data_IF_128258308687
#
_entry.id   IF_128258308687
#
_cell.length_a   1.000
_cell.length_b   1.000
_cell.length_c   1.000
_cell.angle_alpha   90.00
_cell.angle_beta   90.00
_cell.angle_gamma   90.00
#
_symmetry.space_group_name_H-M   'P 1'
#
loop_
_entity.id
_entity.type
_entity.pdbx_description
1 polymer ?
#
# COMPACT_ATOMS: atom_id res chain seq x y z
N UNK A 1 23.71 -10.58 -10.58
CA UNK A 1 22.95 -9.83 -9.50
C UNK A 1 21.88 -8.56 -9.89
N UNK A 2 20.43 -8.58 -9.22
CA UNK A 2 20.27 -7.47 -9.56
C UNK A 2 20.11 -6.39 -8.33
N UNK A 3 19.86 -5.08 -8.62
CA UNK A 3 19.29 -4.43 -8.04
C UNK A 3 17.24 -4.28 -7.59
N UNK A 4 17.64 -4.03 -6.11
CA UNK A 4 15.91 -3.47 -5.78
C UNK A 4 16.09 -2.15 -5.79
N UNK A 5 14.69 -1.90 -5.80
CA UNK A 5 14.37 -0.21 -5.00
C UNK A 5 12.76 -0.92 -4.34
N UNK A 6 12.19 -0.85 -3.55
CA UNK A 6 11.24 -1.02 -2.41
C UNK A 6 10.58 0.39 -1.92
N UNK A 7 9.68 0.68 -2.59
CA UNK A 7 8.84 1.79 -2.22
C UNK A 7 7.48 1.34 -1.45
N UNK A 8 7.61 1.78 -0.19
CA UNK A 8 6.18 1.39 0.56
C UNK A 8 5.49 2.64 1.26
N UNK A 9 4.55 2.65 1.46
CA UNK A 9 3.96 4.40 1.58
C UNK A 9 2.75 3.74 2.49
N UNK A 10 2.89 4.38 3.75
CA UNK A 10 1.78 3.63 4.69
C UNK A 10 0.60 4.88 4.95
N UNK A 11 -0.79 4.04 4.50
CA UNK A 11 -1.89 4.95 4.78
C UNK A 11 -2.10 5.10 2.84
N UNK A 12 -1.54 4.52 2.00
CA UNK A 12 -2.07 4.60 0.54
C UNK A 12 -3.22 3.77 0.53
N UNK A 13 -4.56 3.96 -0.08
CA UNK A 13 -5.39 3.06 -0.50
C UNK A 13 -5.39 2.45 -2.33
N UNK A 14 -5.54 1.42 -2.54
CA UNK A 14 -5.61 0.94 -3.71
C UNK A 14 -6.74 1.51 -4.89
N UNK A 15 -7.94 1.93 -3.78
CA UNK A 15 -9.24 2.32 -4.81
C UNK A 15 -8.82 3.95 -4.82
N UNK A 16 -7.86 4.65 -3.91
CA UNK A 16 -7.65 6.02 -4.95
C UNK A 16 -6.62 6.10 -5.87
N UNK A 17 -5.73 4.75 -6.60
CA UNK A 17 -5.08 4.92 -7.81
C UNK A 17 -6.25 4.39 -9.59
N UNK A 18 -5.65 5.38 -9.94
CA UNK A 18 -6.39 4.89 -11.17
C UNK A 18 -6.40 3.60 -11.89
N UNK A 19 -4.63 2.82 -11.80
CA UNK A 19 -4.91 1.70 -11.86
C UNK A 19 -5.72 0.51 -11.30
N UNK A 20 -6.17 0.81 -10.47
CA UNK A 20 -7.29 0.14 -9.60
C UNK A 20 -8.56 0.63 -9.79
N UNK A 21 -9.18 1.31 -11.20
CA UNK A 21 -10.40 1.63 -11.28
C UNK A 21 -10.96 3.30 -10.74
N UNK A 22 -9.80 4.30 -10.18
CA UNK A 22 -10.08 5.28 -9.71
C UNK A 22 -10.41 6.58 -11.07
N UNK A 23 -11.06 6.84 -11.52
CA UNK A 23 -11.36 7.79 -12.36
C UNK A 23 -11.31 9.40 -11.76
N UNK A 24 -11.60 9.92 -10.91
CA UNK A 24 -11.35 10.83 -10.17
C UNK A 24 -10.34 11.45 -9.74
N UNK A 25 -9.31 10.81 -9.04
CA UNK A 25 -7.58 11.32 -8.77
C UNK A 25 -7.12 11.15 -9.80
N UNK A 26 -6.08 11.71 -10.25
CA UNK A 26 -4.85 11.89 -11.20
C UNK A 26 -4.01 11.45 -10.61
N UNK A 27 -3.68 10.22 -11.24
CA UNK A 27 -2.44 9.33 -10.49
C UNK A 27 -1.23 8.69 -11.96
N UNK A 28 -1.38 9.93 -13.00
CA UNK A 28 -0.47 9.39 -13.89
C UNK A 28 0.51 8.39 -14.18
N UNK A 29 1.74 9.07 -12.95
CA UNK A 29 3.02 8.70 -12.84
C UNK A 29 2.61 7.11 -12.11
N UNK A 30 1.66 6.53 -11.26
CA UNK A 30 1.35 5.10 -10.92
C UNK A 30 0.79 4.47 -12.10
N UNK A 31 -0.56 4.87 -12.57
CA UNK A 31 -0.48 4.38 -13.97
C UNK A 31 0.21 3.89 -15.10
N UNK A 32 1.15 5.22 -15.53
CA UNK A 32 2.46 4.50 -16.34
C UNK A 32 3.32 3.65 -15.92
N UNK A 33 3.76 3.57 -14.27
CA UNK A 33 4.45 2.68 -13.17
C UNK A 33 3.47 1.29 -13.67
N UNK A 34 2.27 0.98 -13.22
CA UNK A 34 1.42 -0.02 -13.48
C UNK A 34 1.47 -0.75 -15.09
N UNK A 35 1.35 0.14 -15.83
CA UNK A 35 1.38 -0.42 -17.39
C UNK A 35 2.55 -1.07 -17.37
N UNK A 36 3.74 -0.58 -17.03
CA UNK A 36 5.14 -1.46 -16.73
C UNK A 36 5.29 -2.21 -15.73
N UNK A 37 4.80 -2.87 -15.35
CA UNK A 37 4.57 -3.82 -13.92
C UNK A 37 3.75 -4.72 -14.05
N UNK A 38 4.01 -5.83 -13.15
CA UNK A 38 2.94 -6.55 -12.99
C UNK A 38 2.50 -5.96 -11.77
N UNK A 39 0.92 -6.12 -11.71
CA UNK A 39 0.05 -5.17 -11.35
C UNK A 39 -0.78 -6.24 -10.09
N UNK A 40 -0.67 -6.57 -9.08
CA UNK A 40 -1.66 -7.65 -7.86
C UNK A 40 -2.81 -6.89 -7.35
N UNK A 41 -4.11 -7.39 -8.41
CA UNK A 41 -5.09 -7.02 -7.75
C UNK A 41 -5.88 -7.67 -6.52
N UNK A 42 -5.25 -8.51 -5.75
CA UNK A 42 -5.37 -9.27 -4.09
C UNK A 42 -4.30 -8.99 -3.98
N UNK A 43 -3.31 -8.23 -3.34
CA UNK A 43 -2.71 -8.10 -2.45
C UNK A 43 -3.45 -6.98 -0.66
N UNK A 44 -3.54 -7.99 0.23
CA UNK A 44 -4.00 -7.86 1.58
C UNK A 44 -3.02 -7.66 2.42
N UNK A 45 -3.26 -6.79 3.78
CA UNK A 45 -2.16 -6.77 4.72
C UNK A 45 -2.70 -8.33 5.46
N UNK A 46 -1.51 -8.54 6.23
CA UNK A 46 -1.96 -9.65 7.39
C UNK A 46 -2.68 -8.97 8.54
N UNK A 47 -2.30 -8.12 8.95
CA UNK A 47 -2.80 -7.37 9.64
C UNK A 47 -2.79 -5.40 9.61
N UNK A 48 -3.38 -5.10 10.81
CA UNK A 48 -3.01 -3.52 10.67
C UNK A 48 -1.92 -3.11 11.72
N UNK A 49 -1.08 -4.46 12.37
CA UNK A 49 0.55 -3.97 13.19
C UNK A 49 1.53 -3.98 12.09
N UNK A 50 1.79 -2.98 12.20
CA UNK A 50 3.09 -2.27 11.34
C UNK A 50 4.20 -3.48 11.12
N UNK A 51 4.49 -3.92 12.50
CA UNK A 51 5.99 -4.10 13.30
C UNK A 51 5.82 -5.71 12.49
N UNK A 52 4.23 -5.90 12.58
CA UNK A 52 4.31 -7.65 12.49
C UNK A 52 4.28 -7.99 10.94
N UNK A 53 3.55 -6.58 10.10
CA UNK A 53 4.09 -6.18 8.46
C UNK A 53 5.62 -6.48 8.11
N UNK A 54 6.20 -5.37 8.70
CA UNK A 54 7.28 -5.32 8.50
C UNK A 54 8.23 -6.49 8.83
N UNK A 55 8.06 -7.34 9.82
CA UNK A 55 8.51 -8.41 9.69
C UNK A 55 8.27 -9.53 8.27
N UNK A 56 7.38 -9.56 8.35
CA UNK A 56 6.62 -10.29 6.76
C UNK A 56 7.79 -9.96 5.62
N UNK A 57 7.66 -8.93 5.31
CA UNK A 57 7.83 -8.28 4.38
C UNK A 57 9.53 -8.18 4.64
N UNK A 58 10.49 -8.03 5.63
CA UNK A 58 11.59 -7.95 5.86
C UNK A 58 12.59 -9.21 5.38
N UNK A 59 12.20 -10.04 4.52
CA UNK A 59 12.64 -11.51 4.34
C UNK A 59 14.04 -11.45 3.34
N UNK A 60 14.76 -11.00 3.18
CA UNK A 60 16.06 -10.43 1.87
C UNK A 60 16.95 -11.36 1.51
N UNK A 61 16.95 -11.44 0.46
CA UNK A 61 17.92 -12.18 -0.32
C UNK A 61 19.27 -11.77 0.42
N UNK A 62 20.11 -13.00 0.41
CA UNK A 62 21.09 -12.97 1.16
C UNK A 62 22.30 -11.99 1.07
N UNK A 63 22.37 -12.09 -0.45
CA UNK A 63 23.45 -11.33 -1.69
C UNK A 63 23.63 -10.02 -2.01
N UNK A 64 22.87 -8.97 -1.29
CA UNK A 64 22.70 -7.49 -1.88
C UNK A 64 23.35 -6.76 -0.32
N UNK A 65 23.53 -5.47 -0.69
CA UNK A 65 23.61 -4.26 0.30
C UNK A 65 22.71 -3.93 1.01
N UNK A 66 21.81 -3.70 1.73
CA UNK A 66 20.86 -3.51 2.37
C UNK A 66 20.43 -2.34 2.73
N UNK A 67 20.15 -1.61 2.28
CA UNK A 67 19.86 -0.06 2.97
C UNK A 67 18.37 0.29 3.03
N UNK A 68 17.90 0.94 4.49
CA UNK A 68 17.10 1.00 4.85
C UNK A 68 16.71 2.35 4.75
N UNK A 69 15.56 3.50 4.21
CA UNK A 69 15.51 5.01 4.33
C UNK A 69 13.82 4.93 4.66
N UNK A 70 13.94 5.58 5.59
CA UNK A 70 12.31 6.19 6.52
C UNK A 70 11.97 7.10 7.10
N UNK A 71 11.10 7.73 7.18
CA UNK A 71 10.70 9.34 7.97
C UNK A 71 10.20 8.45 9.26
N UNK A 72 9.55 7.44 9.20
CA UNK A 72 8.81 6.60 10.55
C UNK A 72 9.75 6.76 11.14
N UNK A 73 9.98 6.87 12.66
CA UNK A 73 10.65 7.18 13.88
C UNK A 73 10.33 5.34 14.22
N UNK A 74 8.98 4.95 14.03
CA UNK A 74 9.24 3.29 14.77
C UNK A 74 9.60 2.52 13.85
N UNK A 75 9.81 2.85 12.47
CA UNK A 75 10.33 1.88 11.47
C UNK A 75 11.85 1.96 11.72
N UNK A 76 12.76 2.84 11.70
CA UNK A 76 14.07 3.11 11.98
C UNK A 76 14.19 2.72 12.99
N UNK A 77 13.36 2.38 14.41
CA UNK A 77 14.06 1.81 15.68
C UNK A 77 13.32 0.20 15.54
N UNK A 78 12.68 -0.25 14.70
CA UNK A 78 12.58 -1.57 14.65
C UNK A 78 13.54 -2.91 14.59
N UNK A 79 12.83 -3.74 15.49
CA UNK A 79 14.18 -4.86 15.74
C UNK A 79 14.70 -5.19 14.68
N UNK A 80 14.26 -5.39 13.39
CA UNK A 80 14.38 -6.14 12.02
C UNK A 80 15.30 -4.87 11.49
N UNK A 81 15.07 -3.55 11.91
CA UNK A 81 15.76 -2.71 11.13
C UNK A 81 17.35 -3.11 11.32
N UNK A 82 17.92 -3.47 12.00
CA UNK A 82 18.90 -4.55 12.19
C UNK A 82 19.46 -4.89 11.08
N UNK A 83 18.64 -5.99 10.36
CA UNK A 83 18.64 -6.69 9.04
C UNK A 83 19.94 -5.31 8.07
N UNK A 84 19.49 -4.61 8.30
CA UNK A 84 20.16 -3.39 7.15
C UNK A 84 21.44 -3.34 7.47
N UNK A 85 22.36 -3.35 6.58
CA UNK A 85 23.88 -2.80 6.60
C UNK A 85 23.91 -1.15 6.64
N UNK A 86 22.89 -0.77 6.13
CA UNK A 86 23.02 0.60 6.68
C UNK A 86 21.38 1.56 6.55
N UNK A 87 21.39 2.19 7.71
CA UNK A 87 19.85 2.86 7.74
C UNK A 87 19.71 4.60 7.84
N UNK A 88 19.23 5.03 6.74
CA UNK A 88 18.80 6.33 6.87
C UNK A 88 17.75 6.97 7.04
N UNK A 89 17.39 8.15 8.14
CA UNK A 89 16.43 8.75 8.84
C UNK A 89 16.06 10.04 7.99
N UNK A 90 14.72 9.89 7.19
CA UNK A 90 14.29 11.31 6.88
C UNK A 90 13.85 11.99 8.08
N UNK A 91 14.42 13.38 8.32
CA UNK A 91 13.26 14.12 9.56
C UNK A 91 11.94 14.85 9.16
N UNK A 92 10.98 14.48 9.75
CA UNK A 92 9.95 14.92 9.27
C UNK A 92 9.97 15.99 10.55
N UNK A 93 9.73 17.20 9.06
CA UNK A 93 9.37 18.73 9.82
C UNK A 93 7.84 18.63 9.54
N UNK A 94 7.52 18.58 11.08
CA UNK A 94 6.53 19.10 11.80
C UNK A 94 6.18 20.40 11.43
N UNK A 95 5.06 20.75 10.63
CA UNK A 95 4.69 21.74 10.04
C UNK A 95 3.32 22.30 10.90
N UNK A 96 2.92 23.23 11.39
CA UNK A 96 1.78 23.87 11.91
C UNK A 96 0.54 24.16 10.64
N UNK A 97 0.97 24.14 9.62
CA UNK A 97 0.41 24.78 8.53
C UNK A 97 0.79 23.91 7.20
N UNK A 98 -0.05 23.46 5.95
CA UNK A 98 0.47 22.84 4.81
C UNK A 98 1.42 23.21 4.36
N UNK A 99 2.02 23.08 3.65
CA UNK A 99 3.35 23.62 2.61
C UNK A 99 3.16 24.24 1.40
N UNK A 100 3.68 25.29 1.25
CA UNK A 100 2.92 26.53 0.02
C UNK A 100 3.64 25.98 -1.20
N UNK A 101 4.50 25.09 -1.79
CA UNK A 101 5.00 24.08 -2.69
C UNK A 101 5.31 22.79 -2.35
N UNK A 102 5.47 21.65 -3.56
CA UNK A 102 5.28 20.37 -3.59
C UNK A 102 6.84 20.53 -2.88
N UNK A 103 8.29 21.51 -2.84
CA UNK A 103 9.42 21.39 -3.00
C UNK A 103 9.59 21.33 -1.53
N UNK A 104 8.48 21.55 -0.84
CA UNK A 104 8.49 21.36 0.65
C UNK A 104 8.05 20.53 1.59
N UNK A 105 7.69 19.83 0.59
CA UNK A 105 6.30 18.09 1.48
C UNK A 105 7.14 17.16 2.20
N UNK A 106 6.58 16.58 2.70
CA UNK A 106 7.53 15.12 3.19
C UNK A 106 8.08 14.65 1.86
N UNK A 107 6.55 14.02 1.11
CA UNK A 107 6.46 12.89 -0.19
C UNK A 107 8.18 13.58 -0.58
N UNK A 108 8.13 15.03 -1.06
CA UNK A 108 9.22 15.33 -1.82
C UNK A 108 10.36 15.16 -1.01
N UNK A 109 11.21 15.29 -0.29
CA UNK A 109 12.25 14.82 0.36
C UNK A 109 12.12 13.87 0.63
N UNK A 110 11.74 12.67 0.89
CA UNK A 110 11.62 11.31 0.88
C UNK A 110 12.01 10.81 -0.33
N UNK A 111 11.39 11.11 -1.64
CA UNK A 111 12.02 10.76 -2.88
C UNK A 111 13.45 11.70 -3.24
N UNK A 112 13.64 12.82 -2.93
CA UNK A 112 14.78 13.39 -3.16
C UNK A 112 15.99 13.04 -2.01
N UNK A 113 15.61 11.93 -0.94
CA UNK A 113 16.55 11.49 -0.37
C UNK A 113 16.91 10.11 -1.12
N UNK A 114 15.46 9.47 -1.54
CA UNK A 114 16.16 8.20 -2.11
C UNK A 114 17.19 8.26 -3.97
N UNK A 115 16.44 9.87 -4.40
CA UNK A 115 17.47 9.66 -5.38
C UNK A 115 18.96 10.02 -4.78
N UNK A 116 19.03 10.39 -4.07
CA UNK A 116 20.60 11.06 -3.15
C UNK A 116 20.98 9.59 -2.98
N UNK A 117 20.55 8.79 -2.01
CA UNK A 117 21.16 7.49 -1.88
C UNK A 117 21.48 6.49 -3.02
N UNK A 118 20.41 7.15 -4.22
CA UNK A 118 20.75 5.81 -5.21
C UNK A 118 21.86 6.56 -6.44
N UNK A 119 22.26 7.74 -5.97
CA UNK A 119 23.18 8.65 -6.71
C UNK A 119 24.48 8.22 -5.97
N UNK A 120 24.73 8.15 -4.39
CA UNK A 120 25.64 7.85 -4.35
C UNK A 120 25.98 6.77 -3.92
N UNK A 121 25.66 5.52 -4.44
CA UNK A 121 25.46 4.18 -4.24
C UNK A 121 27.03 3.71 -4.54
N UNK A 122 27.38 2.75 -3.77
CA UNK A 122 28.12 1.82 -4.25
C UNK A 122 28.18 1.12 -5.29
N UNK A 123 29.00 0.49 -6.72
CA UNK A 123 28.75 -0.08 -7.17
C UNK A 123 27.89 -1.80 -6.94
N UNK A 124 27.67 -2.24 -5.59
CA UNK A 124 27.91 -3.12 -5.67
C UNK A 124 26.04 -3.28 -5.85
N UNK A 125 25.64 -4.73 -6.39
CA UNK A 125 24.17 -4.77 -5.99
C UNK A 125 23.79 -4.67 -4.79
N UNK A 126 22.75 -3.77 -5.05
CA UNK A 126 21.87 -3.08 -3.56
C UNK A 126 20.30 -3.59 -3.26
N UNK A 127 19.80 -3.28 -2.02
CA UNK A 127 18.75 -3.56 -1.54
C UNK A 127 18.23 -2.04 -0.73
N UNK A 128 17.11 -1.22 -2.38
CA UNK A 128 17.00 -0.02 -1.21
C UNK A 128 15.66 0.00 -0.36
N UNK A 129 15.09 -0.32 0.88
CA UNK A 129 13.68 -0.56 1.03
C UNK A 129 13.37 1.20 1.52
N UNK A 130 12.46 1.65 0.77
CA UNK A 130 12.55 3.21 1.41
C UNK A 130 10.83 3.27 1.89
N UNK A 131 10.81 3.09 3.23
CA UNK A 131 9.52 3.14 4.08
C UNK A 131 9.14 4.48 3.81
N UNK A 132 8.14 4.82 4.17
CA UNK A 132 7.12 6.38 4.68
C UNK A 132 5.95 5.88 5.11
N UNK A 133 5.72 7.00 6.22
CA UNK A 133 4.63 7.27 6.98
C UNK A 133 3.57 7.48 6.08
N UNK A 134 3.79 8.38 4.93
CA UNK A 134 2.65 8.57 3.80
C UNK A 134 1.16 9.36 4.34
N UNK A 135 0.46 8.73 4.30
CA UNK A 135 -0.69 9.04 4.52
C UNK A 135 -1.33 8.61 6.29
N UNK A 136 -0.92 8.31 7.07
CA UNK A 136 -0.59 8.14 8.26
C UNK A 136 0.17 9.06 9.08
N UNK A 137 1.42 9.60 8.10
CA UNK A 137 1.31 10.92 8.96
C UNK A 137 0.77 12.17 8.83
N UNK A 138 1.75 13.91 8.75
CA UNK A 138 1.26 14.82 9.00
C UNK A 138 1.21 15.06 7.15
N UNK A 139 0.16 15.42 6.95
CA UNK A 139 -0.55 15.58 5.46
C UNK A 139 -0.30 17.61 5.54
N UNK A 140 1.19 17.56 4.77
CA UNK A 140 1.80 19.23 4.66
C UNK A 140 1.66 19.04 2.97
N UNK A 141 0.50 18.53 2.32
CA UNK A 141 0.20 18.24 0.73
C UNK A 141 -0.73 20.26 0.92
N UNK A 142 0.08 20.99 -0.19
CA UNK A 142 -0.23 21.96 -0.27
C UNK A 142 -2.05 22.32 -0.44
N UNK A 143 -2.35 23.76 0.12
CA UNK A 143 -3.77 24.17 -0.33
C UNK A 143 -4.51 23.70 -1.56
N UNK A 144 -3.53 24.31 -2.85
CA UNK A 144 -3.92 24.00 -4.47
C UNK A 144 -4.07 23.20 -4.45
N UNK A 145 -3.36 22.05 -4.24
CA UNK A 145 -3.60 20.30 -4.69
C UNK A 145 -4.59 19.66 -3.96
N UNK A 146 -5.64 19.98 -2.46
CA UNK A 146 -6.00 19.80 -1.83
C UNK A 146 -7.53 20.40 -2.47
N UNK A 147 -7.47 21.88 -3.38
CA UNK A 147 -8.25 22.54 -3.38
C UNK A 147 -9.11 22.12 -5.11
N UNK A 148 -7.88 21.33 -5.73
CA UNK A 148 -8.10 20.84 -6.86
C UNK A 148 -9.16 19.71 -7.25
N UNK A 149 -9.51 19.34 -6.20
CA UNK A 149 -10.69 18.21 -6.14
C UNK A 149 -12.12 18.63 -5.86
N UNK A 150 -12.33 20.17 -5.63
CA UNK A 150 -12.67 20.93 -4.68
C UNK A 150 -14.16 21.10 -6.24
N UNK A 151 -15.35 21.13 -6.16
CA UNK A 151 -16.45 21.42 -7.12
C UNK A 151 -17.51 23.07 -6.14
N UNK A 152 -17.80 23.91 -7.13
CA UNK A 152 -18.45 25.14 -6.91
C UNK A 152 -18.92 24.86 -5.20
N UNK A 153 -19.71 23.98 -5.39
CA UNK A 153 -20.91 23.66 -4.25
C UNK A 153 -20.10 22.95 -2.55
N UNK A 154 -18.72 22.40 -3.24
CA UNK A 154 -18.41 21.39 -2.08
C UNK A 154 -17.50 22.59 -0.84
N UNK A 155 -17.90 22.25 0.29
CA UNK A 155 -16.85 22.51 1.28
C UNK A 155 -15.49 23.33 1.38
N UNK A 156 -14.62 23.93 1.94
CA UNK A 156 -13.25 23.85 1.72
C UNK A 156 -12.62 22.88 2.51
N UNK A 157 -11.53 22.65 1.52
CA UNK A 157 -10.60 21.03 1.91
C UNK A 157 -10.19 21.27 3.64
N UNK A 158 -10.45 20.17 4.22
CA UNK A 158 -9.40 20.23 5.25
C UNK A 158 -8.00 20.51 5.28
N UNK A 159 -7.76 21.43 5.98
CA UNK A 159 -6.74 22.77 5.72
C UNK A 159 -5.73 21.94 6.99
N UNK A 160 -6.25 21.82 8.03
CA UNK A 160 -5.31 21.01 9.09
C UNK A 160 -4.04 20.31 8.37
N UNK A 161 -2.90 20.24 9.29
CA UNK A 161 -1.63 19.27 8.90
C UNK A 161 -1.78 17.74 10.02
N UNK A 162 -2.34 18.20 10.92
CA UNK A 162 -3.16 16.90 11.70
C UNK A 162 -3.54 15.86 11.21
N UNK A 163 -3.34 14.33 11.55
CA UNK A 163 -3.92 13.17 10.90
C UNK A 163 -5.28 13.72 11.21
N UNK A 164 -6.38 13.36 10.34
CA UNK A 164 -7.56 13.24 11.10
C UNK A 164 -7.91 11.70 11.15
N UNK A 165 -9.02 12.37 12.47
CA UNK A 165 -9.46 11.17 13.30
C UNK A 165 -10.83 11.33 13.72
N UNK A 166 -11.67 10.21 12.84
CA UNK A 166 -13.17 10.42 13.56
C UNK A 166 -13.57 8.98 13.48
N UNK A 167 -14.27 8.69 15.09
CA UNK A 167 -15.34 7.93 15.23
C UNK A 167 -16.78 7.62 15.17
N UNK A 168 -17.07 8.68 14.66
CA UNK A 168 -18.90 9.22 14.83
C UNK A 168 -19.56 8.64 13.82
N UNK A 169 -20.48 7.95 14.36
CA UNK A 169 -21.38 7.49 13.03
C UNK A 169 -21.93 8.27 12.49
N UNK A 170 -22.49 9.89 12.72
CA UNK A 170 -22.96 10.80 12.63
C UNK A 170 -22.14 11.50 11.78
N UNK A 171 -21.49 11.32 10.68
CA UNK A 171 -20.52 12.21 9.95
C UNK A 171 -21.22 13.36 9.09
N UNK A 172 -20.55 14.81 9.94
CA UNK A 172 -21.10 15.45 8.42
C UNK A 172 -20.49 15.53 7.39
N UNK A 173 -21.47 15.31 6.31
CA UNK A 173 -20.78 15.13 4.97
C UNK A 173 -19.72 16.33 4.19
N UNK A 174 -20.01 17.23 4.49
CA UNK A 174 -19.23 17.93 4.25
C UNK A 174 -17.86 18.20 4.89
N UNK A 175 -17.71 17.67 5.72
CA UNK A 175 -16.42 17.20 6.97
C UNK A 175 -16.05 16.28 6.35
N UNK A 176 -16.34 15.08 5.79
CA UNK A 176 -16.03 14.07 5.08
C UNK A 176 -15.74 14.29 3.49
N UNK A 177 -16.37 15.47 2.81
CA UNK A 177 -15.72 15.72 1.60
C UNK A 177 -14.50 16.50 1.61
N UNK A 178 -14.86 17.45 2.63
CA UNK A 178 -13.62 17.92 2.92
C UNK A 178 -12.00 17.55 3.30
N UNK A 179 -12.21 16.22 4.24
CA UNK A 179 -10.64 15.30 4.18
C UNK A 179 -10.91 14.34 3.13
N UNK A 180 -11.82 14.31 2.16
CA UNK A 180 -11.48 13.38 0.89
C UNK A 180 -10.67 13.91 -0.19
N UNK A 181 -11.00 15.50 -0.35
CA UNK A 181 -10.39 16.21 -0.92
C UNK A 181 -8.94 16.56 -0.90
N UNK A 182 -8.92 16.78 0.64
CA UNK A 182 -7.17 16.64 1.23
C UNK A 182 -6.31 15.43 0.79
N UNK A 183 -6.99 14.77 1.15
CA UNK A 183 -6.51 12.66 0.35
C UNK A 183 -6.12 12.76 -0.97
N UNK A 184 -7.30 13.09 -1.75
CA UNK A 184 -6.85 13.26 -2.90
C UNK A 184 -5.84 14.10 -3.69
N UNK A 185 -5.99 15.33 -2.59
CA UNK A 185 -4.32 15.99 -2.94
C UNK A 185 -3.39 16.04 -3.06
N UNK A 186 -3.07 14.74 -1.32
CA UNK A 186 -2.26 14.27 -1.16
C UNK A 186 -1.40 13.50 -2.00
N UNK A 187 -2.54 12.28 -2.67
CA UNK A 187 -2.47 11.37 -3.90
C UNK A 187 -2.02 11.97 -5.24
N UNK A 188 -2.24 13.05 -5.18
CA UNK A 188 -1.96 13.73 -6.44
C UNK A 188 -0.10 13.94 -6.15
N UNK A 189 0.22 14.65 -4.71
CA UNK A 189 1.37 15.31 -4.56
C UNK A 189 2.51 14.18 -4.49
N UNK A 190 2.15 13.07 -4.14
CA UNK A 190 2.68 11.69 -4.16
C UNK A 190 3.12 11.08 -5.53
N UNK A 191 2.28 11.21 -6.28
CA UNK A 191 2.35 10.74 -8.05
C UNK A 191 3.14 11.92 -8.68
N UNK A 192 3.08 13.35 -8.33
CA UNK A 192 4.15 14.35 -8.94
C UNK A 192 5.83 13.81 -8.25
N UNK A 193 5.54 13.48 -6.92
CA UNK A 193 6.97 13.37 -6.55
C UNK A 193 7.77 12.01 -7.22
N UNK A 194 6.71 10.89 -6.81
CA UNK A 194 7.22 9.67 -7.85
C UNK A 194 8.13 9.85 -9.23
N UNK A 195 7.03 10.63 -9.84
CA UNK A 195 7.85 11.15 -11.09
C UNK A 195 9.17 11.64 -11.51
N UNK A 196 9.48 12.69 -10.54
CA UNK A 196 11.17 12.88 -10.11
C UNK A 196 12.08 11.49 -10.00
N UNK A 197 11.41 10.56 -9.07
CA UNK A 197 12.41 9.61 -9.00
C UNK A 197 12.63 8.18 -10.02
N UNK A 198 11.23 8.45 -11.17
CA UNK A 198 11.23 6.94 -11.98
C UNK A 198 12.40 7.87 -12.92
N UNK A 199 11.83 9.68 -12.88
CA UNK A 199 12.74 10.16 -14.02
C UNK A 199 14.31 9.88 -13.85
N UNK A 200 14.78 10.06 -12.23
CA UNK A 200 16.31 9.95 -12.43
C UNK A 200 16.50 8.44 -12.70
N UNK A 201 15.47 7.06 -12.05
CA UNK A 201 15.95 6.03 -12.54
C UNK A 201 16.57 5.78 -14.17
N UNK A 202 15.34 6.39 -15.13
CA UNK A 202 15.66 6.23 -16.55
C UNK A 202 16.66 7.15 -17.07
N UNK A 203 16.94 8.16 -16.53
CA UNK A 203 18.11 8.92 -17.18
C UNK A 203 19.17 8.56 -16.21
N UNK A 204 19.89 7.52 -15.21
CA UNK A 204 20.57 7.03 -14.95
C UNK A 204 20.94 5.79 -15.20
N UNK A 205 20.17 5.11 -15.93
CA UNK A 205 20.01 4.09 -16.66
C UNK A 205 19.93 2.86 -15.62
N UNK A 206 19.27 3.24 -14.31
CA UNK A 206 19.40 2.27 -13.18
C UNK A 206 17.98 1.26 -13.33
N UNK A 207 16.94 2.07 -14.00
CA UNK A 207 15.91 1.07 -14.66
C UNK A 207 16.00 0.14 -15.49
N UNK A 208 16.83 0.06 -16.09
CA UNK A 208 17.30 -1.44 -16.49
C UNK A 208 17.92 -2.40 -15.93
N UNK A 209 18.51 -2.14 -14.79
CA UNK A 209 19.02 -2.88 -13.68
C UNK A 209 18.09 -3.49 -12.33
N UNK A 210 17.23 -2.50 -12.02
CA UNK A 210 16.60 -2.49 -10.71
C UNK A 210 15.31 -2.84 -10.92
N UNK A 211 14.90 -4.14 -10.07
CA UNK A 211 13.42 -4.38 -10.01
C UNK A 211 13.19 -3.24 -8.93
N UNK A 212 12.06 -2.15 -9.37
CA UNK A 212 11.23 -1.31 -8.47
C UNK A 212 9.49 -1.91 -8.07
N UNK A 213 9.68 -2.14 -6.87
CA UNK A 213 8.54 -2.58 -6.30
C UNK A 213 7.75 -0.84 -5.44
N UNK A 214 6.63 -0.56 -5.79
CA UNK A 214 5.96 -0.18 -5.05
C UNK A 214 4.82 -0.39 -4.47
N UNK A 215 4.38 -0.30 -2.83
CA UNK A 215 3.36 -0.72 -2.19
C UNK A 215 2.97 0.12 -1.71
N UNK A 216 1.66 -0.02 -0.64
CA UNK A 216 0.99 0.15 0.54
C UNK A 216 1.52 -0.92 1.72
N UNK A 217 1.40 -0.50 2.80
CA UNK A 217 1.48 -1.67 4.20
C UNK A 217 -0.05 -1.87 5.01
N UNK A 218 -0.33 -0.52 4.72
CA UNK A 218 -1.73 -0.47 5.44
C UNK A 218 -2.41 0.67 4.24
N UNK A 219 -3.99 0.51 4.32
CA UNK A 219 -4.62 1.20 3.88
C UNK A 219 -5.42 2.96 5.16
N UNK A 220 -6.25 3.47 4.49
CA UNK A 220 -6.88 4.52 5.45
C UNK A 220 -8.25 4.64 5.45
N UNK A 221 -8.77 4.90 6.11
CA UNK A 221 -10.16 5.14 5.90
C UNK A 221 -10.55 6.61 6.20
N UNK A 222 -11.68 6.97 4.90
CA UNK A 222 -11.74 7.96 4.56
C UNK A 222 -13.57 8.30 4.29
N UNK A 223 -14.40 7.32 5.33
CA UNK A 223 -15.84 7.50 5.78
C UNK A 223 -16.41 6.68 5.54
N UNK A 224 -15.66 5.32 4.80
CA UNK A 224 -16.23 4.01 4.72
C UNK A 224 -16.18 3.37 5.83
N UNK A 225 -17.65 2.72 5.89
CA UNK A 225 -17.81 1.75 7.57
C UNK A 225 -18.08 2.92 8.45
N UNK A 226 -18.15 4.31 8.35
CA UNK A 226 -18.34 5.45 9.51
C UNK A 226 -17.18 5.57 10.28
N UNK A 227 -16.01 5.25 9.12
CA UNK A 227 -14.76 5.55 10.26
C UNK A 227 -13.81 6.68 9.25
N UNK A 228 -13.50 7.64 9.94
CA UNK A 228 -12.21 7.99 9.15
C UNK A 228 -10.54 8.61 9.83
N UNK A 229 -9.48 7.74 9.36
CA UNK A 229 -8.58 7.76 9.85
C UNK A 229 -7.41 6.53 9.89
N UNK A 230 -6.91 6.49 10.81
CA UNK A 230 -5.63 5.22 10.40
C UNK A 230 -5.97 3.91 11.51
N UNK A 231 -6.68 4.35 12.32
CA UNK A 231 -7.50 2.85 12.67
C UNK A 231 -9.11 2.21 13.03
N UNK A 232 -8.87 2.13 12.16
CA UNK A 232 -10.42 1.46 11.52
C UNK A 232 -10.27 -0.05 11.03
N UNK A 233 -11.84 -0.65 11.44
CA UNK A 233 -12.00 -1.69 11.08
C UNK A 233 -11.22 -2.50 9.52
N UNK A 234 -11.25 -4.23 9.78
CA UNK A 234 -10.28 -4.51 8.99
C UNK A 234 -11.55 -5.00 7.14
N UNK A 235 -11.62 -3.88 7.24
CA UNK A 235 -12.12 -3.75 6.14
C UNK A 235 -11.11 -3.57 4.98
N UNK A 236 -11.81 -4.04 3.58
CA UNK A 236 -11.38 -3.08 2.11
C UNK A 236 -10.19 -2.29 2.43
N UNK A 237 -11.04 -1.09 2.46
CA UNK A 237 -10.04 0.45 2.71
C UNK A 237 -8.84 0.36 3.63
N UNK A 238 -8.84 -0.48 4.81
CA UNK A 238 -7.85 -0.50 5.16
C UNK A 238 -6.50 -1.81 5.19
N UNK A 239 -7.51 -2.89 4.53
CA UNK A 239 -6.72 -4.16 4.44
C UNK A 239 -6.08 -4.68 3.14
N UNK A 240 -7.06 -4.45 1.87
CA UNK A 240 -6.92 -4.10 0.24
C UNK A 240 -5.75 -3.17 -0.34
N UNK A 241 -4.71 -3.36 -0.21
CA UNK A 241 -3.79 -2.73 -0.88
C UNK A 241 -3.08 -2.96 -2.24
N UNK A 242 -2.61 -1.35 -2.71
CA UNK A 242 -1.81 -1.20 -3.84
C UNK A 242 -0.25 -1.99 -3.76
N UNK A 243 -0.13 -3.31 -4.96
CA UNK A 243 1.38 -3.53 -5.16
C UNK A 243 1.54 -3.88 -6.45
N UNK A 244 2.59 -2.97 -7.06
CA UNK A 244 3.39 -3.00 -8.47
C UNK A 244 4.33 -3.66 -8.15
N UNK A 245 5.09 -4.57 -9.17
CA UNK A 245 6.40 -4.82 -9.33
C UNK A 245 6.72 -4.44 -10.89
N UNK A 246 7.48 -3.90 -11.12
CA UNK A 246 8.61 -3.41 -12.21
C UNK A 246 9.85 -4.29 -12.21
N UNK A 247 9.82 -4.88 -13.18
CA UNK A 247 11.51 -5.85 -13.82
C UNK A 247 11.71 -4.85 -14.94
N UNK A 248 13.19 -5.18 -14.85
CA UNK A 248 14.03 -4.24 -15.58
C UNK A 248 14.18 -4.75 -16.51
N UNK A 249 14.08 -5.73 -17.37
CA UNK A 249 13.99 -6.73 -18.25
C UNK A 249 12.48 -6.29 -19.43
N UNK A 250 11.25 -5.68 -18.86
CA UNK A 250 9.94 -5.80 -19.03
C UNK A 250 9.16 -6.44 -19.15
N UNK A 251 9.51 -7.74 -18.20
CA UNK A 251 8.68 -9.03 -17.66
C UNK A 251 7.74 -8.75 -17.35
N UNK A 252 6.53 -9.09 -18.10
CA UNK A 252 5.31 -8.97 -17.54
C UNK A 252 4.49 -7.74 -17.49
N UNK A 253 5.15 -6.81 -18.00
CA UNK A 253 4.67 -5.52 -18.18
C UNK A 253 3.02 -5.65 -18.58
N UNK A 254 2.28 -4.33 -17.85
CA UNK A 254 0.77 -4.52 -17.87
C UNK A 254 -0.15 -5.87 -17.92
N UNK A 255 0.81 -7.07 -16.85
CA UNK A 255 -0.17 -8.20 -16.40
C UNK A 255 -0.60 -7.93 -15.28
N UNK A 256 -1.80 -8.05 -14.73
CA UNK A 256 -2.87 -8.28 -14.12
C UNK A 256 -2.88 -9.73 -13.54
N UNK A 257 -2.22 -10.26 -12.35
CA UNK A 257 -2.46 -10.95 -11.01
C UNK A 257 -3.64 -10.67 -10.18
N UNK A 258 -4.85 -12.09 -10.60
CA UNK A 258 -5.53 -12.07 -9.50
C UNK A 258 -5.20 -13.21 -8.56
N UNK A 259 -3.86 -13.24 -8.38
CA UNK A 259 -3.41 -14.04 -6.47
C UNK A 259 -3.44 -13.31 -5.57
N UNK A 260 -4.02 -14.33 -4.78
CA UNK A 260 -4.26 -13.88 -3.29
C UNK A 260 -3.14 -13.53 -2.52
N UNK A 261 -2.32 -12.14 -2.01
CA UNK A 261 -1.29 -11.79 -1.36
C UNK A 261 -1.16 -11.47 -0.45
N UNK A 262 -0.07 -11.72 -0.19
CA UNK A 262 0.06 -11.06 1.46
C UNK A 262 1.25 -10.89 1.54
N UNK A 263 1.55 -10.05 2.69
CA UNK A 263 3.56 -9.46 3.03
C UNK A 263 4.38 -10.38 2.86
N UNK A 264 4.20 -11.73 3.89
CA UNK A 264 5.12 -12.97 3.37
C UNK A 264 5.39 -13.28 2.10
N UNK A 265 4.69 -13.18 0.97
CA UNK A 265 4.74 -13.99 -0.15
C UNK A 265 5.61 -12.71 -1.13
N UNK A 266 5.90 -11.37 -0.69
CA UNK A 266 6.48 -10.71 -0.90
C UNK A 266 7.99 -10.29 -1.40
N UNK A 267 9.01 -11.17 -0.76
CA UNK A 267 10.00 -11.79 -0.86
C UNK A 267 10.39 -12.99 -2.27
N UNK A 268 9.73 -13.55 -2.04
CA UNK A 268 9.70 -14.55 -2.75
C UNK A 268 9.13 -13.62 -4.74
N UNK A 269 7.91 -13.43 -4.83
CA UNK A 269 7.89 -12.71 -5.95
C UNK A 269 9.39 -11.58 -6.14
N UNK A 270 9.91 -10.95 -5.57
CA UNK A 270 10.67 -10.24 -5.37
C UNK A 270 12.65 -11.22 -6.31
N UNK A 271 12.05 -12.80 -5.51
CA UNK A 271 13.00 -13.67 -6.11
C UNK A 271 12.68 -14.47 -7.70
N UNK A 272 11.68 -14.17 -7.83
CA UNK A 272 11.19 -15.15 -8.50
C UNK A 272 11.29 -15.09 -9.97
N UNK A 273 11.96 -14.12 -10.58
CA UNK A 273 12.63 -14.25 -11.65
C UNK A 273 14.05 -14.32 -12.20
N UNK A 274 14.78 -15.10 -11.04
CA UNK A 274 15.79 -15.42 -11.41
C UNK A 274 15.66 -17.38 -11.22
N UNK A 275 14.59 -17.91 -11.45
CA UNK A 275 15.14 -18.94 -11.32
C UNK A 275 13.67 -19.61 -12.55
N UNK A 276 12.41 -19.33 -13.07
CA UNK A 276 10.92 -19.92 -13.20
C UNK A 276 10.85 -19.42 -14.70
N UNK A 277 10.61 -17.67 -15.14
CA UNK A 277 10.72 -17.28 -16.12
C UNK A 277 8.68 -17.53 -16.45
N UNK A 278 7.63 -17.82 -15.46
CA UNK A 278 6.46 -17.52 -15.15
C UNK A 278 6.23 -16.89 -14.13
N UNK A 279 5.23 -16.30 -14.13
CA UNK A 279 4.54 -16.04 -12.82
C UNK A 279 3.36 -17.30 -12.11
N UNK A 280 2.93 -17.64 -11.15
CA UNK A 280 2.01 -18.35 -10.51
C UNK A 280 0.80 -17.96 -11.15
N UNK A 281 0.71 -19.29 -12.49
CA UNK A 281 -0.67 -18.92 -13.30
C UNK A 281 -1.62 -19.23 -12.45
N UNK A 282 -2.07 -19.96 -11.64
CA UNK A 282 -3.19 -20.39 -11.42
C UNK A 282 -3.57 -19.61 -9.66
N UNK A 283 -4.48 -18.76 -9.28
CA UNK A 283 -4.72 -18.39 -7.86
C UNK A 283 -4.71 -19.09 -6.84
N UNK A 284 -5.24 -20.03 -7.19
CA UNK A 284 -5.54 -21.25 -6.03
C UNK A 284 -3.70 -21.98 -5.50
N UNK A 285 -2.95 -22.27 -6.42
CA UNK A 285 -1.50 -22.52 -5.98
C UNK A 285 -1.31 -21.92 -5.17
N UNK A 286 -1.28 -20.54 -4.91
CA UNK A 286 -0.34 -20.19 -3.74
C UNK A 286 -1.22 -19.51 -2.01
N UNK A 287 -2.38 -19.25 -2.50
CA UNK A 287 -3.56 -19.39 -1.44
C UNK A 287 -4.73 -19.69 -1.87
N UNK A 288 -5.48 -20.94 -1.13
CA UNK A 288 -6.60 -21.18 -1.67
C UNK A 288 -7.81 -19.77 -0.60
N UNK A 289 -7.21 -19.55 0.35
CA UNK A 289 -7.66 -17.99 0.99
C UNK A 289 -6.52 -17.08 2.28
N UNK A 290 -7.00 -16.18 2.52
CA UNK A 290 -5.60 -15.43 3.69
C UNK A 290 -6.58 -15.23 4.83
N UNK A 291 -5.97 -15.31 5.62
CA UNK A 291 -6.53 -14.83 7.49
C UNK A 291 -5.89 -13.59 7.07
N UNK A 292 -7.14 -13.01 8.15
CA UNK A 292 -6.30 -11.03 7.96
C UNK A 292 -6.84 -10.96 9.28
N UNK A 293 -5.64 -10.61 10.43
CA UNK A 293 -5.94 -9.57 11.85
C UNK A 293 -6.79 -10.49 12.54
N UNK A 294 -6.63 -11.97 12.34
CA UNK A 294 -7.56 -13.46 13.31
C UNK A 294 -9.26 -12.63 12.98
N UNK A 295 -9.43 -11.92 12.03
CA UNK A 295 -11.40 -12.09 12.42
C UNK A 295 -11.41 -11.89 11.06
N UNK A 296 -10.45 -11.83 9.81
CA UNK A 296 -11.33 -11.81 8.44
C UNK A 296 -10.11 -12.88 7.41
N UNK A 297 -11.46 -13.02 6.43
CA UNK A 297 -11.20 -14.47 5.65
C UNK A 297 -11.31 -13.76 3.77
N UNK A 298 -9.87 -13.85 3.39
CA UNK A 298 -10.91 -13.71 1.92
C UNK A 298 -10.15 -14.64 0.98
N UNK A 299 -11.19 -15.06 0.30
CA UNK A 299 -11.27 -15.84 -0.80
C UNK A 299 -11.18 -15.53 -1.99
N UNK A 300 -11.15 -16.21 -3.15
CA UNK A 300 -11.51 -15.32 -4.51
C UNK A 300 -12.83 -14.72 -4.64
N UNK A 301 -14.05 -15.64 -4.05
CA UNK A 301 -15.32 -15.30 -4.11
C UNK A 301 -15.71 -14.67 -3.23
N UNK A 302 -15.38 -14.47 -2.35
CA UNK A 302 -15.83 -14.72 -0.54
C UNK A 302 -14.82 -13.39 0.41
N UNK A 303 -15.16 -12.37 0.98
CA UNK A 303 -14.72 -11.46 2.33
C UNK A 303 -15.83 -12.00 3.01
N UNK A 304 -15.19 -12.47 4.42
CA UNK A 304 -15.92 -12.95 5.68
C UNK A 304 -15.36 -12.01 6.90
N UNK A 305 -16.14 -10.80 7.76
CA UNK A 305 -15.38 -10.56 8.96
C UNK A 305 -16.13 -11.05 9.80
N UNK A 306 -15.57 -11.88 10.99
CA UNK A 306 -15.99 -12.65 11.91
C UNK A 306 -16.05 -11.11 13.24
N UNK A 307 -17.29 -10.70 13.83
CA UNK A 307 -17.53 -9.72 14.69
C UNK A 307 -17.97 -10.45 15.76
N UNK A 308 -17.97 -9.84 16.87
CA UNK A 308 -18.62 -10.23 18.15
C UNK A 308 -20.00 -9.98 17.89
N UNK A 309 -20.56 -9.23 16.88
CA UNK A 309 -22.08 -8.93 16.77
C UNK A 309 -22.54 -10.02 15.76
N UNK A 310 -22.09 -10.73 15.13
CA UNK A 310 -22.49 -11.40 14.07
C UNK A 310 -21.07 -11.65 13.02
N UNK A 311 -21.33 -12.54 12.34
CA UNK A 311 -20.18 -12.78 10.75
C UNK A 311 -21.01 -11.45 9.99
N UNK A 312 -20.32 -11.15 9.22
CA UNK A 312 -20.61 -10.04 7.82
C UNK A 312 -19.72 -11.24 6.67
N UNK A 313 -20.65 -11.27 5.30
CA UNK A 313 -20.49 -11.76 3.72
C UNK A 313 -21.03 -11.41 3.04
N UNK A 314 -19.35 -11.12 2.23
CA UNK A 314 -19.37 -10.16 1.13
C UNK A 314 -18.70 -10.79 -0.04
N UNK A 315 -19.59 -10.44 -1.54
CA UNK A 315 -19.08 -11.37 -2.48
C UNK A 315 -18.46 -10.75 -3.19
N UNK A 316 -17.02 -11.22 -3.54
CA UNK A 316 -16.35 -10.79 -4.17
C UNK A 316 -15.60 -11.38 -5.45
N UNK A 317 -15.86 -10.64 -6.70
CA UNK A 317 -15.72 -8.99 -6.85
C UNK A 317 -16.48 -7.96 -6.86
N UNK A 318 -17.71 -8.00 -6.49
CA UNK A 318 -18.80 -7.56 -7.37
C UNK A 318 -18.95 -6.75 -6.03
N UNK A 319 -18.75 -6.90 -4.95
CA UNK A 319 -19.28 -6.11 -3.82
C UNK A 319 -17.62 -5.32 -3.25
N UNK A 320 -16.84 -4.75 -4.03
CA UNK A 320 -15.72 -4.20 -3.72
C UNK A 320 -15.83 -2.97 -2.55
N UNK A 321 -16.58 -3.10 -1.89
CA UNK A 321 -16.64 -1.79 -0.71
C UNK A 321 -16.88 -2.70 0.55
N UNK A 322 -17.75 -3.83 0.58
CA UNK A 322 -17.94 -4.41 1.17
C UNK A 322 -19.53 -4.12 1.86
N UNK A 323 -20.34 -3.29 1.17
CA UNK A 323 -21.67 -2.51 1.27
C UNK A 323 -22.81 -3.61 1.30
N UNK A 324 -22.49 -4.88 0.88
CA UNK A 324 -24.37 -5.63 0.81
C UNK A 324 -23.38 -6.53 1.58
N UNK A 325 -24.26 -6.57 2.87
CA UNK A 325 -24.07 -8.07 3.80
C UNK A 325 -24.99 -9.12 3.46
N UNK A 326 -24.31 -10.69 3.00
CA UNK A 326 -25.00 -11.59 2.41
C UNK A 326 -25.02 -12.93 3.60
N UNK A 327 -24.30 -12.22 4.31
CA UNK A 327 -24.76 -13.49 5.11
C UNK A 327 -25.77 -14.31 6.08
N UNK A 328 -26.97 -13.66 6.30
CA UNK A 328 -28.10 -14.54 6.48
C UNK A 328 -28.96 -14.85 5.30
N UNK A 329 -28.22 -14.45 3.69
CA UNK A 329 -28.45 -14.99 2.68
C UNK A 329 -28.11 -16.16 2.22
N UNK A 330 -26.43 -16.05 2.36
CA UNK A 330 -26.04 -17.19 2.04
C UNK A 330 -24.97 -17.57 3.58
N UNK A 331 -25.74 -18.48 4.28
CA UNK A 331 -25.43 -19.17 6.14
C UNK A 331 -24.37 -20.15 5.61
N UNK A 332 -24.95 -21.05 4.26
CA UNK A 332 -24.12 -22.20 4.05
C UNK A 332 -22.83 -22.15 3.59
N UNK A 333 -22.27 -20.53 3.17
CA UNK A 333 -20.69 -19.58 2.38
C UNK A 333 -20.57 -20.29 4.03
N UNK A 334 -20.97 -19.59 4.61
CA UNK A 334 -20.27 -19.49 6.17
C UNK A 334 -19.46 -20.45 6.86
N UNK A 335 -20.49 -21.62 6.65
CA UNK A 335 -20.36 -22.77 7.16
C UNK A 335 -19.08 -23.47 6.42
N UNK A 336 -18.75 -23.04 5.42
CA UNK A 336 -17.88 -23.94 4.53
C UNK A 336 -16.81 -23.27 5.06
N UNK A 337 -16.78 -21.94 4.97
CA UNK A 337 -15.22 -21.18 5.68
C UNK A 337 -15.19 -21.61 6.56
N UNK A 338 -15.89 -21.41 7.64
CA UNK A 338 -15.74 -21.82 9.05
C UNK A 338 -15.26 -23.51 9.10
N UNK A 339 -15.35 -24.17 8.20
CA UNK A 339 -15.03 -25.41 8.50
C UNK A 339 -13.52 -25.61 8.98
N UNK A 340 -12.92 -26.69 9.56
CA UNK A 340 -11.78 -26.59 9.83
C UNK A 340 -10.68 -27.16 9.48
N UNK A 341 -10.95 -27.78 8.09
CA UNK A 341 -9.64 -28.05 7.07
C UNK A 341 -9.37 -27.01 6.65
N UNK A 342 -10.30 -25.65 6.05
CA UNK A 342 -9.67 -24.52 5.74
C UNK A 342 -9.29 -23.96 6.93
N UNK A 343 -9.15 -24.14 8.31
CA UNK A 343 -8.42 -23.64 9.20
C UNK A 343 -6.66 -24.38 9.52
N UNK A 344 -6.71 -25.44 9.26
CA UNK A 344 -5.80 -26.28 9.64
C UNK A 344 -4.53 -25.77 8.32
N UNK A 345 -5.41 -25.06 7.08
CA UNK A 345 -3.99 -25.04 6.17
C UNK A 345 -3.32 -23.39 6.20
N UNK A 346 -4.08 -22.60 7.01
CA UNK A 346 -3.90 -21.40 7.65
C UNK A 346 -2.89 -21.50 8.66
N UNK A 347 -2.75 -22.50 9.39
CA UNK A 347 -1.71 -22.83 10.66
C UNK A 347 -0.32 -23.77 10.43
N UNK A 348 -0.43 -24.31 8.48
CA UNK A 348 0.68 -24.66 7.95
C UNK A 348 1.50 -24.10 7.00
N UNK A 349 0.81 -22.67 6.65
CA UNK A 349 1.64 -22.05 5.82
C UNK A 349 2.40 -20.36 6.90
N UNK A 350 1.69 -20.53 8.08
CA UNK A 350 2.47 -19.65 9.22
C UNK A 350 4.14 -20.52 9.69
N UNK A 351 4.40 -21.60 9.62
CA UNK A 351 5.68 -22.29 9.64
C UNK A 351 6.46 -22.29 8.66
#
# INVERSE_FOLDING_TARGET
MRNYLCISIDGLQSGTIGAYGNTWIQTPTLDSLACQSVLFDRFYASSMDLPNTLTELWQFPPDCHKILLTDDASVFLHEQAGLFDEKHRVEAKRRNQPANKIEKTQFFRNMAMTVNLLRNRSDKPFLLWAHFEGFRGHWDFPLSYRKHYQIDDDPDPYSDVALPEITNKNFDPDGRQSILEAYSGGVTVLDETLAGLLAFLKSSGLDKETVLLFMSVRGFSLGEHNYIGSCGELYSENVHLPLFIRFPDGSFSGFRSQTLLQPADVCGLLQFNQYSGTLPEEPEEVHPFIPIGGAVIVTPDWFVYQKPSGDELYAKPDDHWEINDVADRCSHVLEQIRHPSLQEYGESAVR
#
